data_IF_591201209631
#
_entry.id   IF_591201209631
#
_cell.length_a   1.000
_cell.length_b   1.000
_cell.length_c   1.000
_cell.angle_alpha   90.00
_cell.angle_beta   90.00
_cell.angle_gamma   90.00
#
_symmetry.space_group_name_H-M   'P 1'
#
loop_
_entity.id
_entity.type
_entity.pdbx_description
1 polymer ?
#
# COMPACT_ATOMS: atom_id res chain seq x y z
N UNK A 1 4.85 -10.19 -9.69
CA UNK A 1 4.58 -9.79 -8.42
C UNK A 1 4.74 -8.84 -8.13
N UNK A 2 6.40 -9.28 -7.42
CA UNK A 2 7.40 -8.77 -6.76
C UNK A 2 7.91 -7.59 -7.28
N UNK A 3 8.35 -7.51 -8.83
CA UNK A 3 9.00 -6.71 -9.23
C UNK A 3 7.86 -5.30 -9.24
N UNK A 4 6.94 -5.03 -9.93
CA UNK A 4 5.98 -4.18 -10.02
C UNK A 4 5.53 -3.81 -8.39
N UNK A 5 6.14 -4.65 -7.14
CA UNK A 5 5.62 -4.42 -5.85
C UNK A 5 6.83 -2.95 -5.42
N UNK A 6 7.87 -3.73 -6.26
CA UNK A 6 9.26 -2.67 -5.84
C UNK A 6 9.58 -1.40 -6.79
N UNK A 7 8.72 -1.52 -8.15
CA UNK A 7 8.46 -0.60 -8.50
C UNK A 7 7.21 0.68 -8.03
N UNK A 8 6.31 -0.10 -7.11
CA UNK A 8 5.16 1.10 -6.31
C UNK A 8 6.46 1.52 -5.53
N UNK A 9 7.12 0.89 -4.88
CA UNK A 9 8.13 1.56 -3.75
C UNK A 9 8.88 2.21 -4.01
N UNK A 10 9.60 2.36 -5.32
CA UNK A 10 10.49 3.20 -5.56
C UNK A 10 9.76 4.50 -5.99
N UNK A 11 8.08 4.06 -6.94
CA UNK A 11 7.35 5.57 -6.93
C UNK A 11 7.03 6.59 -5.82
N UNK A 12 6.67 5.29 -4.66
CA UNK A 12 6.15 5.78 -3.61
C UNK A 12 7.09 6.90 -2.94
N UNK A 13 8.51 6.67 -3.10
CA UNK A 13 10.07 7.48 -2.09
C UNK A 13 9.83 8.61 -3.44
N UNK A 14 9.78 8.31 -4.90
CA UNK A 14 9.70 9.61 -5.35
C UNK A 14 8.54 10.15 -5.23
N UNK A 15 7.45 10.17 -4.93
CA UNK A 15 6.29 10.76 -5.25
C UNK A 15 6.04 10.94 -6.30
N UNK A 16 6.07 10.01 -7.26
CA UNK A 16 5.53 9.67 -8.97
C UNK A 16 4.09 9.23 -9.10
N UNK A 17 3.78 10.12 -9.32
CA UNK A 17 2.18 9.67 -9.43
C UNK A 17 2.00 9.26 -10.87
N UNK A 18 2.72 9.64 -11.60
CA UNK A 18 2.44 8.48 -13.21
C UNK A 18 2.86 7.23 -12.97
N UNK A 19 4.17 6.63 -12.17
CA UNK A 19 4.78 5.77 -11.73
C UNK A 19 3.54 4.85 -11.13
N UNK A 20 3.36 5.28 -10.12
CA UNK A 20 2.26 4.99 -9.08
C UNK A 20 0.56 4.53 -9.73
N UNK A 21 0.46 5.06 -10.77
CA UNK A 21 -0.94 4.68 -11.40
C UNK A 21 -0.28 3.67 -12.57
N UNK A 22 1.19 3.94 -13.39
CA UNK A 22 1.06 2.49 -14.10
C UNK A 22 1.05 1.13 -13.09
N UNK A 23 2.01 1.58 -12.08
CA UNK A 23 2.15 0.25 -11.16
C UNK A 23 0.94 -0.55 -10.79
N UNK A 24 0.53 0.72 -10.23
CA UNK A 24 -1.50 -0.05 -9.58
C UNK A 24 -2.33 -0.82 -11.10
N UNK A 25 -1.89 -0.13 -12.32
CA UNK A 25 -2.55 -1.19 -13.42
C UNK A 25 -1.99 -2.66 -13.55
N UNK A 26 -0.32 -2.43 -13.55
CA UNK A 26 0.24 -3.49 -13.58
C UNK A 26 -0.18 -4.48 -12.40
N UNK A 27 -0.31 -4.01 -11.30
CA UNK A 27 -0.47 -5.06 -10.43
C UNK A 27 -1.93 -5.78 -10.61
N UNK A 28 -2.85 -4.93 -10.69
CA UNK A 28 -4.05 -5.04 -11.56
C UNK A 28 -4.26 -6.39 -12.48
N UNK A 29 -3.32 -6.64 -13.26
CA UNK A 29 -3.08 -7.31 -14.54
C UNK A 29 -2.71 -8.94 -14.24
N UNK A 30 -1.66 -8.57 -13.35
CA UNK A 30 -0.79 -9.81 -12.67
C UNK A 30 -1.91 -10.10 -11.72
N UNK A 31 -2.33 -9.72 -11.00
CA UNK A 31 -3.58 -10.28 -10.03
C UNK A 31 -4.70 -11.13 -11.26
N UNK A 32 -5.18 -10.71 -11.92
CA UNK A 32 -6.42 -11.35 -12.66
C UNK A 32 -5.09 -12.43 -13.49
N UNK A 33 -4.30 -12.70 -13.97
CA UNK A 33 -3.28 -13.20 -14.17
C UNK A 33 -2.97 -14.74 -13.45
N UNK A 34 -3.01 -14.34 -11.99
CA UNK A 34 -3.00 -14.95 -11.31
C UNK A 34 -3.86 -16.40 -10.44
N UNK A 35 -4.90 -15.20 -10.18
CA UNK A 35 -6.70 -16.09 -10.03
C UNK A 35 -7.11 -16.81 -11.28
N UNK A 36 -6.81 -16.75 -12.59
CA UNK A 36 -6.88 -17.38 -13.70
C UNK A 36 -5.93 -19.05 -13.40
N UNK A 37 -5.28 -18.95 -12.89
CA UNK A 37 -4.07 -20.15 -12.37
C UNK A 37 -5.29 -21.18 -11.56
N UNK A 38 -4.89 -22.68 -11.96
CA UNK A 38 -5.37 -23.62 -10.77
C UNK A 38 -4.59 -23.83 -9.78
N UNK A 39 -5.77 -23.75 -8.82
CA UNK A 39 -5.00 -23.91 -7.07
C UNK A 39 -4.15 -25.03 -7.00
N UNK A 40 -4.22 -25.73 -7.99
CA UNK A 40 -4.20 -27.34 -7.95
C UNK A 40 -2.26 -26.90 -8.42
N UNK A 41 -2.08 -25.81 -9.16
CA UNK A 41 -0.73 -26.04 -9.87
C UNK A 41 0.06 -25.37 -9.10
N UNK A 42 0.16 -24.26 -7.82
CA UNK A 42 0.36 -23.98 -7.14
C UNK A 42 0.89 -24.77 -5.94
N UNK A 43 2.85 -24.45 -5.98
CA UNK A 43 3.32 -25.60 -5.26
C UNK A 43 3.74 -24.85 -4.05
N UNK A 44 4.68 -25.63 -3.36
CA UNK A 44 5.59 -24.65 -1.89
C UNK A 44 6.29 -23.65 -2.93
N UNK A 45 6.70 -23.68 -3.47
CA UNK A 45 7.67 -22.61 -4.19
C UNK A 45 7.10 -21.14 -4.29
N UNK A 46 5.72 -21.48 -5.19
CA UNK A 46 4.71 -20.02 -5.49
C UNK A 46 4.22 -19.87 -4.63
N UNK A 47 4.12 -20.49 -3.98
CA UNK A 47 3.24 -20.10 -2.19
C UNK A 47 4.58 -18.84 -1.27
N UNK A 48 5.59 -19.60 -1.29
CA UNK A 48 6.62 -18.62 -0.71
C UNK A 48 6.73 -17.21 -1.66
N UNK A 49 6.36 -17.41 -2.58
CA UNK A 49 7.04 -16.11 -3.51
C UNK A 49 4.91 -15.48 -3.42
N UNK A 50 4.40 -15.84 -2.87
CA UNK A 50 2.98 -15.03 -2.92
C UNK A 50 2.70 -14.78 -1.62
N UNK A 51 3.54 -15.62 -0.77
CA UNK A 51 3.86 -14.82 0.74
C UNK A 51 4.45 -13.69 0.76
N UNK A 52 5.72 -13.33 -0.47
CA UNK A 52 6.81 -12.69 -0.41
C UNK A 52 5.99 -10.98 -0.61
N UNK A 53 5.58 -11.48 -1.81
CA UNK A 53 4.75 -10.34 -2.04
C UNK A 53 3.43 -9.84 -1.69
N UNK A 54 3.21 -10.34 -0.85
CA UNK A 54 1.82 -9.93 0.27
C UNK A 54 2.65 -9.60 1.34
N UNK A 55 3.70 -9.76 2.19
CA UNK A 55 4.76 -9.10 2.64
C UNK A 55 5.31 -7.52 2.32
N UNK A 56 5.71 -7.48 0.96
CA UNK A 56 6.18 -6.45 0.50
C UNK A 56 4.77 -5.43 0.30
N UNK A 57 3.55 -6.50 -0.18
CA UNK A 57 2.83 -4.96 -0.48
C UNK A 57 2.14 -4.30 0.60
N UNK A 58 2.60 -4.98 2.10
CA UNK A 58 1.76 -4.85 3.48
C UNK A 58 3.48 -3.47 3.47
N UNK A 59 4.04 -3.73 3.28
CA UNK A 59 4.95 -2.52 3.24
C UNK A 59 5.23 -1.15 2.66
N UNK A 60 4.38 -1.79 1.59
CA UNK A 60 4.23 -0.44 0.38
C UNK A 60 2.79 0.36 1.05
N UNK A 61 1.87 -0.50 1.39
CA UNK A 61 0.77 -0.14 2.47
C UNK A 61 0.96 1.16 3.68
N UNK A 62 2.27 0.83 4.38
CA UNK A 62 2.26 1.45 5.65
C UNK A 62 3.18 2.40 4.74
N UNK A 63 4.01 2.54 3.67
CA UNK A 63 4.65 3.73 3.54
C UNK A 63 3.69 4.73 3.14
N UNK A 64 2.52 4.88 2.04
CA UNK A 64 2.22 5.18 1.33
C UNK A 64 1.19 5.78 2.71
N UNK A 65 0.51 5.40 3.73
CA UNK A 65 -0.18 5.98 5.01
C UNK A 65 0.92 7.25 5.94
N UNK A 66 2.34 6.56 6.26
CA UNK A 66 2.89 7.23 6.63
C UNK A 66 2.87 8.43 5.59
N UNK A 67 3.68 8.84 4.34
CA UNK A 67 3.14 9.85 3.73
C UNK A 67 1.74 10.70 3.93
N UNK A 68 0.89 9.92 3.57
CA UNK A 68 -0.34 10.49 3.92
C UNK A 68 -0.45 11.19 5.22
N UNK A 69 -0.33 10.76 6.59
CA UNK A 69 -0.23 11.18 7.67
C UNK A 69 0.93 12.29 7.80
N UNK A 70 1.90 12.23 7.08
CA UNK A 70 2.94 13.46 7.30
C UNK A 70 2.21 14.76 6.80
N UNK A 71 1.62 14.80 5.21
CA UNK A 71 1.42 15.96 4.39
C UNK A 71 -0.20 16.14 5.59
N UNK A 72 -0.48 15.70 6.41
CA UNK A 72 -1.84 15.59 7.06
C UNK A 72 -1.35 16.54 8.01
N UNK A 73 -0.65 15.99 8.87
CA UNK A 73 0.35 17.12 10.17
C UNK A 73 0.50 18.11 9.72
N UNK A 74 1.10 18.58 8.45
CA UNK A 74 1.30 19.42 7.88
C UNK A 74 0.35 20.42 7.87
N UNK A 75 -0.23 20.08 7.14
CA UNK A 75 -2.03 20.96 6.88
C UNK A 75 -2.85 21.42 8.13
N UNK A 76 -2.31 20.30 9.01
CA UNK A 76 -3.22 20.80 10.59
C UNK A 76 -2.71 22.24 11.24
N UNK A 77 -1.00 22.13 11.08
CA UNK A 77 0.04 22.71 11.68
C UNK A 77 -0.39 24.79 10.55
N UNK A 78 -0.41 24.22 9.31
CA UNK A 78 -0.62 25.62 8.87
C UNK A 78 -2.14 26.14 8.91
N UNK A 79 -3.32 25.43 9.58
CA UNK A 79 -4.79 25.41 9.55
C UNK A 79 -4.60 26.07 10.88
N UNK A 80 -4.30 26.12 11.84
CA UNK A 80 -4.77 25.97 13.25
C UNK A 80 -5.12 25.45 13.70
N UNK A 81 -6.16 24.17 13.02
CA UNK A 81 -6.39 23.11 13.41
C UNK A 81 -5.97 22.34 14.51
N UNK A 82 -5.59 22.32 15.71
CA UNK A 82 -5.32 21.46 16.65
C UNK A 82 -6.43 20.18 16.36
N UNK A 83 -6.08 19.28 16.14
CA UNK A 83 -6.94 18.08 15.49
C UNK A 83 -6.97 17.73 16.81
N UNK A 84 -8.39 18.05 17.24
CA UNK A 84 -9.02 18.44 18.72
C UNK A 84 -9.08 16.30 19.42
N UNK A 85 -8.35 16.30 20.04
CA UNK A 85 -7.93 15.12 20.37
C UNK A 85 -9.48 14.32 20.57
N UNK A 86 -10.17 13.44 19.23
CA UNK A 86 -10.72 12.43 19.45
C UNK A 86 -10.76 11.52 20.58
N UNK A 87 -10.82 11.75 21.66
CA UNK A 87 -10.63 10.59 22.79
C UNK A 87 -11.66 9.28 22.38
N UNK A 88 -11.53 8.43 21.98
CA UNK A 88 -12.44 7.47 21.88
C UNK A 88 -13.23 6.95 22.97
N UNK A 89 -12.93 7.29 24.16
CA UNK A 89 -13.96 7.18 25.57
C UNK A 89 -14.93 7.97 25.64
N UNK A 90 -14.71 8.96 24.92
CA UNK A 90 -16.38 9.63 25.26
C UNK A 90 -17.24 9.27 24.66
N UNK A 91 -17.66 8.00 24.24
CA UNK A 91 -19.08 7.36 23.40
C UNK A 91 -19.60 6.53 24.31
N UNK A 92 -19.04 6.86 26.17
CA UNK A 92 -20.12 5.41 26.58
C UNK A 92 -20.15 6.77 28.02
N UNK A 93 -21.15 7.63 28.12
CA UNK A 93 -21.17 7.91 29.25
C UNK A 93 -23.02 7.97 28.96
#
# INVERSE_FOLDING_TARGET
>A
MLAVLDDERQALAALDVDALLASSTQKHSLCAVLEAENAQDIDSECTGLLEAARHQNEVNRKVRNLLAANVAARLDALTRSPALYSNPAAVRA
#
